data_IF_825302844386
#
_entry.id   IF_825302844386
#
_cell.length_a   1.000
_cell.length_b   1.000
_cell.length_c   1.000
_cell.angle_alpha   90.00
_cell.angle_beta   90.00
_cell.angle_gamma   90.00
#
_symmetry.space_group_name_H-M   'P 1'
#
loop_
_entity.id
_entity.type
_entity.pdbx_description
1 polymer ?
#
# COMPACT_ATOMS: atom_id res chain seq x y z
N UNK A 1 16.56 -12.01 -8.09
CA UNK A 1 16.00 -11.83 -7.03
C UNK A 1 16.16 -10.19 -7.17
N UNK A 2 15.18 -9.69 -6.49
CA UNK A 2 14.23 -8.22 -6.37
C UNK A 2 14.98 -7.32 -5.41
N UNK A 3 15.83 -6.18 -5.79
CA UNK A 3 15.82 -5.22 -4.32
C UNK A 3 15.49 -4.33 -4.36
N UNK A 4 14.44 -3.91 -3.73
CA UNK A 4 13.57 -2.38 -4.07
C UNK A 4 13.94 -1.51 -2.99
N UNK A 5 14.12 -0.24 -3.41
CA UNK A 5 14.32 1.13 -2.24
C UNK A 5 13.78 1.98 -2.90
N UNK A 6 12.78 2.18 -1.98
CA UNK A 6 11.71 3.61 -1.90
C UNK A 6 12.35 4.54 -0.99
N UNK A 7 12.33 5.85 -1.78
CA UNK A 7 12.55 6.79 -1.33
C UNK A 7 11.50 7.24 -0.19
N UNK A 8 11.79 8.30 0.62
CA UNK A 8 11.05 8.58 1.81
C UNK A 8 9.50 9.09 1.57
N UNK A 9 9.91 10.35 0.45
CA UNK A 9 8.49 10.51 -0.16
C UNK A 9 7.42 9.21 -0.52
N UNK A 10 7.40 8.03 -1.04
CA UNK A 10 7.10 7.50 -1.56
C UNK A 10 6.05 6.30 -0.13
N UNK A 11 7.23 6.15 0.81
CA UNK A 11 6.40 5.90 1.84
C UNK A 11 5.16 6.79 2.86
N UNK A 12 5.66 8.17 2.52
CA UNK A 12 5.14 8.80 3.10
C UNK A 12 3.45 8.73 1.96
N UNK A 13 3.68 8.96 1.16
CA UNK A 13 2.44 8.87 -0.43
C UNK A 13 1.49 7.55 0.10
N UNK A 14 2.08 6.54 0.10
CA UNK A 14 1.57 5.22 0.43
C UNK A 14 0.59 5.25 1.49
N UNK A 15 1.32 5.72 2.00
CA UNK A 15 0.35 6.20 3.50
C UNK A 15 -0.73 7.00 3.87
N UNK A 16 -0.51 7.50 3.10
CA UNK A 16 -1.95 8.78 2.75
C UNK A 16 -2.99 7.97 2.21
N UNK A 17 -2.55 7.10 0.87
CA UNK A 17 -3.55 6.91 0.15
C UNK A 17 -4.42 5.29 0.32
N UNK A 18 -5.28 5.38 0.55
CA UNK A 18 -6.23 4.28 0.34
C UNK A 18 -6.42 3.07 -0.32
N UNK A 19 -5.91 3.91 -1.68
CA UNK A 19 -6.11 2.76 -2.86
C UNK A 19 -4.53 2.25 -3.17
N UNK A 20 -3.69 2.64 -2.37
CA UNK A 20 -2.30 1.98 -2.19
C UNK A 20 -1.98 0.83 -1.26
N UNK A 21 -3.32 0.00 -0.28
CA UNK A 21 -3.42 -0.87 0.27
C UNK A 21 -2.71 -2.04 -0.18
N UNK A 22 -3.54 -2.24 -1.28
CA UNK A 22 -3.18 -3.69 -2.15
C UNK A 22 -2.35 -3.60 -2.27
N UNK A 23 -1.44 -2.64 -2.76
CA UNK A 23 0.39 -2.22 -2.95
C UNK A 23 1.03 -2.76 -2.06
N UNK A 24 0.74 -2.31 -0.89
CA UNK A 24 1.83 -2.15 0.48
C UNK A 24 1.32 -3.57 0.85
N UNK A 25 0.24 -4.45 0.74
CA UNK A 25 -0.09 -5.82 0.78
C UNK A 25 0.66 -6.72 0.21
N UNK A 26 0.82 -6.40 -1.34
CA UNK A 26 1.28 -7.19 -2.14
C UNK A 26 3.31 -7.37 -2.33
N UNK A 27 3.69 -6.04 -1.22
CA UNK A 27 5.05 -5.84 -1.29
C UNK A 27 5.38 -6.57 0.16
N UNK A 28 4.47 -6.66 0.88
CA UNK A 28 4.60 -7.63 2.51
C UNK A 28 4.51 -9.11 2.36
N UNK A 29 3.85 -9.62 1.05
CA UNK A 29 3.48 -11.00 0.49
C UNK A 29 4.39 -11.10 -0.22
N UNK A 30 5.57 -10.38 -1.10
CA UNK A 30 6.29 -10.79 -1.85
C UNK A 30 7.73 -10.50 -0.76
N UNK A 31 7.97 -9.68 0.61
CA UNK A 31 8.81 -9.89 1.45
C UNK A 31 8.65 -11.75 2.20
N UNK A 32 7.49 -12.01 2.58
CA UNK A 32 7.25 -13.11 3.21
C UNK A 32 7.77 -14.64 2.40
N UNK A 33 7.32 -14.08 1.26
CA UNK A 33 7.90 -15.49 0.42
C UNK A 33 9.15 -15.25 -0.36
N UNK A 34 9.87 -14.11 -0.35
CA UNK A 34 11.47 -13.92 0.22
C UNK A 34 11.68 -13.54 -1.76
N UNK A 35 10.50 -13.65 -2.48
CA UNK A 35 10.56 -12.95 -3.56
C UNK A 35 11.15 -11.59 -3.80
N UNK A 36 10.95 -10.69 -2.83
CA UNK A 36 11.56 -9.08 -3.05
C UNK A 36 12.23 -8.93 -1.78
N UNK A 37 13.41 -8.28 -1.58
CA UNK A 37 14.00 -7.85 -0.84
C UNK A 37 13.57 -5.92 -0.29
N UNK A 38 13.57 -5.47 0.83
CA UNK A 38 13.68 -3.92 0.47
C UNK A 38 14.63 -3.38 1.37
N UNK A 39 15.42 -2.28 0.55
CA UNK A 39 16.23 -1.53 1.04
C UNK A 39 15.73 -0.40 1.63
N UNK A 40 16.05 -0.07 3.20
CA UNK A 40 15.43 1.09 3.38
C UNK A 40 16.45 1.34 4.26
N UNK A 41 16.86 2.56 4.14
CA UNK A 41 17.68 3.84 4.79
C UNK A 41 17.35 4.44 5.89
N UNK A 42 17.93 4.65 6.77
CA UNK A 42 17.88 5.02 8.00
C UNK A 42 17.30 6.34 8.33
N UNK A 43 17.61 7.76 7.20
CA UNK A 43 17.24 8.61 7.05
C UNK A 43 15.62 8.66 6.56
N UNK A 44 15.30 7.54 5.66
CA UNK A 44 13.84 7.46 5.70
C UNK A 44 12.75 6.76 6.62
N UNK A 45 13.42 5.88 7.52
CA UNK A 45 13.05 5.54 8.88
C UNK A 45 13.00 6.91 9.38
N UNK A 46 13.53 7.89 10.12
CA UNK A 46 13.72 9.11 10.79
C UNK A 46 12.76 10.18 9.88
N UNK A 47 12.69 10.22 9.26
CA UNK A 47 11.58 11.46 8.44
C UNK A 47 10.06 10.86 8.15
N UNK A 48 10.08 9.22 8.01
CA UNK A 48 9.15 9.02 8.15
C UNK A 48 8.51 8.72 9.51
N UNK A 49 8.99 8.19 10.48
CA UNK A 49 8.78 8.03 12.19
C UNK A 49 8.40 9.65 12.37
N UNK A 50 8.96 10.70 12.18
CA UNK A 50 8.49 12.64 12.32
C UNK A 50 7.54 12.44 11.76
N UNK A 51 6.65 12.41 10.41
CA UNK A 51 5.06 12.08 9.44
C UNK A 51 4.73 11.52 9.59
N UNK A 52 4.93 10.35 10.29
CA UNK A 52 3.44 9.44 10.14
C UNK A 52 2.40 9.92 10.88
N UNK A 53 2.71 10.20 12.07
CA UNK A 53 1.24 10.56 12.95
C UNK A 53 0.51 12.11 12.29
N UNK A 54 1.26 12.95 11.54
CA UNK A 54 0.43 13.75 10.92
C UNK A 54 -0.50 13.58 9.48
N UNK A 55 0.09 12.10 9.05
CA UNK A 55 -0.79 11.63 7.50
C UNK A 55 -1.86 11.24 8.61
N UNK A 56 -2.03 10.74 9.29
CA UNK A 56 -3.20 9.76 9.50
C UNK A 56 -4.70 10.25 9.70
N UNK A 57 -4.24 12.32 9.99
CA UNK A 57 -5.42 13.01 10.17
C UNK A 57 -5.91 13.20 8.87
N UNK A 58 -5.20 13.60 7.73
CA UNK A 58 -5.33 13.97 6.27
C UNK A 58 -6.19 13.33 5.39
N UNK A 59 -6.43 11.44 5.79
CA UNK A 59 -6.67 10.50 4.93
C UNK A 59 -8.28 10.34 5.30
N UNK A 60 -9.08 11.15 6.66
CA UNK A 60 -10.09 11.23 6.80
C UNK A 60 -10.80 12.64 6.49
N UNK A 61 -10.14 13.61 5.92
CA UNK A 61 -10.77 15.39 6.31
C UNK A 61 -11.45 15.45 4.93
N UNK A 62 -11.39 14.98 3.64
CA UNK A 62 -12.28 15.16 2.65
C UNK A 62 -13.48 14.67 2.83
N UNK A 63 -13.61 13.21 3.28
CA UNK A 63 -14.67 12.44 3.46
C UNK A 63 -15.52 12.94 4.58
N UNK A 64 -14.81 13.83 5.75
CA UNK A 64 -15.10 14.39 6.28
C UNK A 64 -15.99 15.64 6.05
N UNK A 65 -15.09 16.47 5.43
CA UNK A 65 -15.81 17.29 4.77
C UNK A 65 -16.73 17.54 3.96
N UNK A 66 -16.78 16.41 3.06
CA UNK A 66 -17.68 16.02 1.97
C UNK A 66 -19.17 15.24 2.77
N UNK A 67 -19.20 15.03 4.13
CA UNK A 67 -20.26 14.76 5.09
C UNK A 67 -20.82 16.09 5.32
N UNK A 68 -19.99 16.80 6.05
CA UNK A 68 -20.34 18.28 5.99
C UNK A 68 -21.03 19.60 5.32
N UNK A 69 -20.77 19.11 4.28
CA UNK A 69 -21.76 19.90 3.11
C UNK A 69 -22.95 19.49 2.63
N UNK A 70 -22.73 17.57 2.72
CA UNK A 70 -24.15 16.82 2.44
C UNK A 70 -25.31 17.28 3.58
N UNK A 71 -24.61 17.53 4.94
CA UNK A 71 -26.05 17.50 5.70
C UNK A 71 -26.30 18.96 5.57
N UNK A 72 -25.71 20.00 4.86
CA UNK A 72 -26.72 20.95 3.92
C UNK A 72 -27.80 20.98 3.19
N UNK A 73 -28.14 19.26 2.35
CA UNK A 73 -28.97 18.72 1.84
C UNK A 73 -30.14 19.05 2.91
N UNK A 74 -29.89 18.72 4.19
CA UNK A 74 -30.75 18.72 4.97
C UNK A 74 -32.52 19.20 5.32
N UNK A 75 -31.90 20.57 4.56
CA UNK A 75 -32.89 21.72 4.44
C UNK A 75 -34.23 21.63 3.83
N UNK A 76 -34.01 20.75 2.71
CA UNK A 76 -35.26 20.53 1.58
C UNK A 76 -35.48 19.45 1.58
N UNK A 77 -35.28 18.36 2.87
CA UNK A 77 -35.84 17.34 2.99
C UNK A 77 -37.34 17.40 3.89
N UNK A 78 -38.10 16.32 3.91
CA UNK A 78 -39.05 16.58 4.68
C UNK A 78 -38.47 15.88 6.07
N UNK A 79 -39.37 15.88 7.27
CA UNK A 79 -38.82 15.36 8.44
C UNK A 79 -38.49 13.85 8.74
N UNK A 80 -39.00 12.94 7.50
CA UNK A 80 -39.04 11.55 7.57
C UNK A 80 -37.58 10.95 7.01
N UNK A 81 -37.36 11.88 5.49
CA UNK A 81 -36.29 12.13 4.75
C UNK A 81 -35.26 12.29 5.77
N UNK A 82 -35.19 13.19 6.07
CA UNK A 82 -34.15 14.46 6.99
C UNK A 82 -33.85 13.34 8.32
N UNK A 83 -34.28 12.51 8.96
CA UNK A 83 -34.03 11.41 9.96
C UNK A 83 -32.84 10.21 9.35
N UNK A 84 -33.77 9.74 8.32
CA UNK A 84 -32.99 8.99 7.64
C UNK A 84 -31.90 9.28 6.88
N UNK A 85 -31.81 10.49 6.25
CA UNK A 85 -30.68 11.12 5.94
C UNK A 85 -29.65 11.16 6.99
N UNK A 86 -29.60 11.75 8.06
CA UNK A 86 -28.72 11.93 8.89
C UNK A 86 -28.65 10.80 9.41
N UNK A 87 -29.22 9.52 9.59
CA UNK A 87 -28.79 8.64 10.43
C UNK A 87 -28.00 7.85 9.68
N UNK A 88 -28.06 8.23 7.95
CA UNK A 88 -27.20 7.38 6.57
C UNK A 88 -25.96 8.14 7.01
N UNK A 89 -25.47 9.21 7.24
CA UNK A 89 -24.67 10.46 7.23
C UNK A 89 -23.99 10.13 8.70
N UNK A 90 -24.40 10.07 9.39
CA UNK A 90 -23.75 9.65 11.00
C UNK A 90 -23.27 8.30 10.93
N UNK A 91 -23.55 7.31 10.32
CA UNK A 91 -23.38 6.16 10.31
C UNK A 91 -22.35 5.81 9.39
N UNK A 92 -22.08 6.95 8.13
CA UNK A 92 -20.74 7.07 7.34
C UNK A 92 -19.83 7.80 7.99
N UNK A 93 -20.12 8.42 8.88
CA UNK A 93 -19.08 9.07 9.79
C UNK A 93 -18.60 8.24 10.86
N UNK A 94 -19.06 7.48 11.53
CA UNK A 94 -18.87 6.26 12.51
C UNK A 94 -17.97 5.54 11.66
N UNK A 95 -18.04 4.74 10.51
CA UNK A 95 -17.32 4.05 9.55
C UNK A 95 -15.89 4.34 9.30
N UNK A 96 -15.87 5.90 8.90
CA UNK A 96 -15.46 6.38 8.66
C UNK A 96 -13.86 6.46 9.62
N UNK A 97 -14.89 6.95 11.01
CA UNK A 97 -13.74 7.03 12.22
C UNK A 97 -13.36 5.64 13.23
N UNK A 98 -14.24 4.15 12.67
CA UNK A 98 -14.18 3.34 13.04
C UNK A 98 -13.05 2.41 12.41
N UNK A 99 -12.85 2.76 10.65
CA UNK A 99 -12.00 1.96 9.32
C UNK A 99 -10.39 2.72 10.17
N UNK A 100 -10.94 4.04 10.55
CA UNK A 100 -9.36 4.96 11.03
C UNK A 100 -8.92 4.28 12.58
N UNK A 101 -9.54 3.33 13.15
CA UNK A 101 -9.55 2.61 14.24
C UNK A 101 -8.66 1.27 14.02
N UNK A 102 -9.51 0.55 13.28
CA UNK A 102 -9.61 -0.56 13.13
C UNK A 102 -8.29 -1.72 12.35
N UNK A 103 -7.59 -0.91 12.20
CA UNK A 103 -5.99 -1.52 11.17
C UNK A 103 -6.35 -2.17 9.56
N UNK A 104 -6.83 -1.06 8.89
CA UNK A 104 -6.57 -1.26 7.77
C UNK A 104 -5.66 0.13 7.46
N UNK A 105 -4.87 0.18 8.25
CA UNK A 105 -3.78 1.30 8.56
C UNK A 105 -3.23 1.55 8.02
N UNK A 106 -2.10 1.55 6.53
CA UNK A 106 -1.00 1.47 6.00
C UNK A 106 0.07 1.68 6.66
N UNK A 107 0.17 2.44 7.87
CA UNK A 107 1.14 2.67 8.47
C UNK A 107 1.45 1.03 9.57
N UNK A 108 0.53 0.23 9.97
CA UNK A 108 0.64 -1.00 10.20
C UNK A 108 1.59 -1.59 9.30
N UNK A 109 0.64 -1.75 8.29
CA UNK A 109 1.63 -2.60 7.03
C UNK A 109 2.86 -1.98 6.92
N UNK A 110 2.93 -1.06 6.81
CA UNK A 110 4.39 -0.15 6.34
C UNK A 110 5.89 -0.49 8.06
N UNK A 111 4.99 -0.60 9.00
CA UNK A 111 5.56 -1.24 10.09
C UNK A 111 6.24 -2.50 10.14
N UNK A 112 5.20 -3.17 9.33
CA UNK A 112 5.32 -4.41 9.11
C UNK A 112 6.48 -5.05 8.17
N UNK A 113 6.24 -4.08 7.10
CA UNK A 113 7.59 -4.23 5.66
C UNK A 113 8.96 -3.91 6.51
N UNK A 114 8.96 -2.78 7.53
CA UNK A 114 9.98 -2.15 7.92
C UNK A 114 11.16 -3.14 8.72
N UNK A 115 10.06 -3.98 9.61
CA UNK A 115 11.19 -4.74 10.47
C UNK A 115 10.78 -6.05 10.07
N UNK A 116 10.57 -6.44 8.77
CA UNK A 116 10.34 -7.39 8.21
C UNK A 116 11.97 -7.83 7.96
N UNK A 117 12.30 -9.21 8.13
CA UNK A 117 13.21 -10.16 8.08
C UNK A 117 14.39 -9.95 6.48
N UNK A 118 13.27 -9.65 5.74
CA UNK A 118 13.86 -9.44 4.29
C UNK A 118 13.98 -8.17 3.96
N UNK A 119 13.67 -6.98 4.97
CA UNK A 119 13.88 -6.06 4.71
C UNK A 119 15.55 -5.59 5.45
N UNK A 120 16.06 -5.10 4.40
CA UNK A 120 17.70 -4.44 4.67
C UNK A 120 18.36 -2.99 4.82
N UNK A 121 18.80 -2.40 6.30
CA UNK A 121 18.49 -1.40 6.83
C UNK A 121 19.80 -0.91 6.35
N UNK A 122 19.95 0.37 5.79
CA UNK A 122 21.22 0.51 5.03
C UNK A 122 21.67 1.98 6.24
N UNK A 123 22.57 1.84 7.11
CA UNK A 123 22.93 2.93 8.00
C UNK A 123 23.69 3.69 7.33
N UNK A 124 23.75 5.29 7.48
CA UNK A 124 24.28 6.43 7.37
C UNK A 124 25.61 6.10 7.60
N UNK A 125 26.94 6.30 7.46
CA UNK A 125 28.26 5.83 7.18
C UNK A 125 29.21 7.39 7.28
N UNK A 126 30.27 7.77 7.69
CA UNK A 126 30.60 9.12 7.57
C UNK A 126 31.26 9.10 6.26
N UNK A 127 31.62 8.28 5.91
CA UNK A 127 31.96 8.43 4.10
C UNK A 127 30.70 8.83 3.49
N UNK A 128 29.48 7.66 2.99
CA UNK A 128 28.48 8.33 2.62
C UNK A 128 27.84 9.94 3.15
N UNK A 129 27.95 10.53 4.49
CA UNK A 129 27.53 11.27 5.09
C UNK A 129 28.65 12.91 4.30
N UNK A 130 29.81 12.15 3.99
CA UNK A 130 30.79 13.36 3.54
C UNK A 130 30.76 13.29 1.64
N UNK A 131 30.36 12.33 1.22
CA UNK A 131 30.06 12.28 -0.29
C UNK A 131 28.76 13.01 -0.34
N UNK A 132 27.82 13.12 0.02
CA UNK A 132 26.90 13.60 -0.02
C UNK A 132 26.87 15.46 0.04
N UNK A 133 27.53 15.65 1.19
CA UNK A 133 27.80 17.00 1.54
C UNK A 133 29.06 17.73 0.25
N UNK A 134 29.76 16.74 0.08
CA UNK A 134 30.60 17.33 -1.53
C UNK A 134 29.66 17.14 -2.65
N UNK A 135 28.53 16.16 -2.94
CA UNK A 135 28.00 16.54 -3.85
C UNK A 135 26.89 17.70 -3.72
N UNK A 136 26.78 18.34 -2.59
CA UNK A 136 25.92 19.26 -2.22
C UNK A 136 26.69 20.52 -2.50
N UNK A 137 27.84 20.58 -2.01
CA UNK A 137 28.86 21.86 -2.38
C UNK A 137 29.05 21.98 -4.25
N UNK A 138 29.45 20.99 -4.70
CA UNK A 138 29.26 20.81 -6.22
C UNK A 138 28.10 21.40 -7.08
N UNK A 139 27.12 20.95 -6.12
CA UNK A 139 25.31 21.28 -7.16
C UNK A 139 25.46 20.32 -7.96
N UNK A 140 25.74 19.37 -7.58
CA UNK A 140 25.53 18.02 -8.79
C UNK A 140 24.06 16.82 -7.75
N UNK A 141 23.37 16.42 -8.74
CA UNK A 141 21.80 16.05 -8.31
C UNK A 141 22.83 15.34 -7.67
N UNK A 142 21.49 14.64 -6.66
CA UNK A 142 19.95 15.52 -6.30
C UNK A 142 20.32 16.59 -6.24
N UNK A 143 21.42 17.32 -5.42
CA UNK A 143 21.52 18.49 -5.07
C UNK A 143 22.00 19.82 -5.86
N UNK A 144 21.46 19.46 -7.64
CA UNK A 144 21.74 20.19 -8.44
C UNK A 144 20.73 21.66 -8.46
N UNK A 145 19.51 21.47 -7.71
CA UNK A 145 18.69 23.00 -7.42
C UNK A 145 19.20 23.59 -5.78
N UNK A 146 18.81 24.63 -5.86
CA UNK A 146 18.84 25.74 -4.66
C UNK A 146 17.91 25.01 -3.42
N UNK A 147 17.80 23.78 -3.21
CA UNK A 147 17.03 23.33 -2.22
C UNK A 147 18.16 22.25 -1.79
N UNK A 148 17.97 22.22 -0.30
CA UNK A 148 18.93 21.00 0.42
C UNK A 148 18.31 19.87 0.32
N UNK A 149 18.88 19.18 -0.65
CA UNK A 149 18.26 17.67 -0.90
C UNK A 149 19.30 16.85 -0.08
N UNK A 150 20.06 16.80 0.59
CA UNK A 150 20.99 15.99 1.29
C UNK A 150 20.24 14.71 1.45
N UNK A 151 19.35 14.81 2.39
CA UNK A 151 19.01 13.74 3.07
C UNK A 151 18.65 13.14 1.36
N UNK A 152 18.04 13.16 0.33
CA UNK A 152 17.69 12.27 -0.68
C UNK A 152 19.43 12.05 -0.93
N UNK A 153 20.24 12.95 -1.02
CA UNK A 153 21.25 12.42 -2.42
C UNK A 153 22.23 11.19 -0.80
N UNK A 154 21.71 11.32 0.64
CA UNK A 154 22.55 9.74 1.65
C UNK A 154 21.46 8.73 0.99
N UNK A 155 20.55 8.98 0.94
CA UNK A 155 19.60 7.71 0.31
C UNK A 155 19.89 7.13 -0.74
N UNK A 156 20.27 8.28 -1.82
CA UNK A 156 20.77 7.85 -2.91
C UNK A 156 22.14 6.85 -2.97
N UNK A 157 23.07 7.82 -2.07
CA UNK A 157 24.44 7.23 -2.42
C UNK A 157 24.47 5.76 -0.92
N UNK A 158 23.59 5.69 -0.22
CA UNK A 158 23.31 4.10 0.02
C UNK A 158 22.87 3.19 -0.66
N UNK A 159 21.83 3.56 -1.54
CA UNK A 159 21.40 2.46 -2.52
C UNK A 159 22.99 2.06 -3.72
N UNK A 160 23.77 3.26 -4.37
CA UNK A 160 24.45 2.94 -5.09
C UNK A 160 25.41 2.15 -4.37
N UNK A 161 25.88 2.10 -3.29
CA UNK A 161 27.26 1.26 -2.04
C UNK A 161 26.39 0.30 -2.30
N UNK A 162 25.35 0.08 -1.62
CA UNK A 162 24.76 -1.27 -1.65
C UNK A 162 24.63 -1.79 -3.17
N UNK A 163 24.53 -1.54 -4.21
CA UNK A 163 24.50 -1.75 -5.64
C UNK A 163 25.87 -2.36 -5.89
N UNK A 164 26.82 -1.67 -5.98
CA UNK A 164 27.89 -2.26 -6.08
C UNK A 164 28.36 -3.20 -5.28
N UNK A 165 28.08 -3.38 -3.56
CA UNK A 165 28.60 -4.02 -2.83
C UNK A 165 28.11 -5.47 -3.40
N UNK A 166 26.50 -5.72 -3.43
CA UNK A 166 25.95 -6.87 -4.04
C UNK A 166 26.33 -7.68 -5.24
N UNK A 167 26.55 -6.64 -6.53
CA UNK A 167 26.80 -7.11 -7.56
C UNK A 167 28.72 -7.97 -7.72
N UNK A 168 28.80 -7.84 -6.57
CA UNK A 168 30.49 -8.12 -6.45
C UNK A 168 30.03 -8.91 -6.11
N UNK A 169 29.27 -10.01 -5.37
CA UNK A 169 29.02 -11.03 -5.12
C UNK A 169 27.63 -11.40 -5.41
N UNK A 170 26.78 -11.33 -6.07
CA UNK A 170 25.32 -12.05 -6.65
C UNK A 170 24.82 -11.34 -8.26
N UNK A 171 25.18 -12.89 -8.71
CA UNK A 171 24.59 -13.25 -10.13
C UNK A 171 23.37 -12.67 -10.33
N UNK A 172 22.24 -12.03 -11.44
CA UNK A 172 21.29 -12.26 -11.72
C UNK A 172 20.16 -11.39 -10.96
N UNK A 173 20.98 -10.09 -10.03
CA UNK A 173 19.95 -9.60 -9.01
C UNK A 173 19.37 -8.25 -9.88
N UNK A 174 18.21 -8.11 -9.32
CA UNK A 174 18.03 -6.24 -10.27
C UNK A 174 17.43 -5.32 -8.86
N UNK A 175 17.74 -3.84 -8.90
CA UNK A 175 17.97 -3.36 -8.33
C UNK A 175 17.06 -2.30 -8.52
N UNK A 176 15.79 -1.62 -7.74
CA UNK A 176 14.73 -0.80 -8.33
C UNK A 176 15.18 0.21 -7.15
N UNK A 177 15.40 1.67 -7.64
CA UNK A 177 15.33 2.56 -7.05
C UNK A 177 14.04 3.25 -7.55
N UNK A 178 13.00 4.35 -6.70
CA UNK A 178 12.17 4.02 -6.67
C UNK A 178 11.75 5.72 -6.00
N UNK A 179 11.33 7.17 -6.55
CA UNK A 179 11.20 8.19 -6.14
C UNK A 179 9.86 8.98 -7.00
N UNK A 180 9.31 9.66 -6.46
CA UNK A 180 8.65 10.74 -6.81
C UNK A 180 9.14 11.89 -7.01
N UNK A 181 10.26 12.45 -6.64
CA UNK A 181 11.42 13.56 -6.56
C UNK A 181 11.87 13.96 -7.87
N UNK A 182 11.25 13.92 -8.92
CA UNK A 182 11.63 14.24 -10.06
C UNK A 182 12.29 15.47 -10.49
N UNK A 183 12.28 16.26 -9.44
CA UNK A 183 12.93 17.75 -10.29
C UNK A 183 14.72 16.99 -9.72
N UNK A 184 15.24 16.39 -8.35
CA UNK A 184 16.06 16.08 -8.44
C UNK A 184 16.91 14.86 -8.53
N UNK A 185 15.95 14.24 -9.24
CA UNK A 185 16.35 12.43 -9.65
C UNK A 185 16.19 12.54 -10.81
N UNK A 186 15.30 13.09 -11.88
CA UNK A 186 15.25 12.82 -13.20
C UNK A 186 16.15 13.96 -13.91
N UNK A 187 15.91 13.33 -15.12
CA UNK A 187 16.56 13.85 -16.53
C UNK A 187 15.54 15.60 -16.63
N UNK A 188 16.12 16.45 -17.30
CA UNK A 188 15.69 17.33 -17.76
C UNK A 188 14.82 17.04 -19.12
N UNK A 189 15.59 16.48 -19.78
CA UNK A 189 14.50 15.90 -21.24
C UNK A 189 13.67 14.84 -20.99
N UNK A 190 13.37 14.07 -20.40
CA UNK A 190 12.35 12.97 -20.05
C UNK A 190 12.29 13.15 -17.88
N UNK A 191 11.33 12.53 -17.91
CA UNK A 191 11.45 12.35 -16.44
C UNK A 191 11.63 11.48 -15.72
N UNK A 192 11.06 9.92 -16.77
CA UNK A 192 10.75 8.81 -16.52
C UNK A 192 12.39 8.24 -16.56
N UNK A 193 13.46 9.16 -17.12
CA UNK A 193 14.99 8.59 -17.08
C UNK A 193 15.58 9.68 -15.68
N UNK A 194 16.50 8.91 -15.50
CA UNK A 194 17.29 9.71 -14.35
C UNK A 194 18.19 10.43 -14.92
N UNK A 195 19.01 11.28 -13.75
CA UNK A 195 19.25 12.55 -14.23
C UNK A 195 20.82 11.86 -14.79
N UNK A 196 21.42 12.98 -15.10
CA UNK A 196 22.95 12.18 -15.89
C UNK A 196 23.72 11.99 -15.39
N UNK A 197 23.85 12.68 -14.02
CA UNK A 197 24.57 12.69 -13.31
C UNK A 197 24.99 11.34 -11.79
N UNK A 198 23.59 10.69 -12.05
CA UNK A 198 22.95 9.49 -11.56
C UNK A 198 23.60 8.35 -11.94
N UNK A 199 24.75 8.18 -12.59
CA UNK A 199 25.93 6.88 -13.24
C UNK A 199 25.21 5.69 -12.78
N UNK A 200 24.47 5.19 -11.74
CA UNK A 200 24.82 3.72 -11.60
C UNK A 200 23.45 3.19 -12.13
N UNK A 201 22.37 3.97 -12.56
CA UNK A 201 21.35 3.60 -13.51
C UNK A 201 21.86 3.60 -14.85
N UNK A 202 23.07 3.70 -15.56
CA UNK A 202 23.88 3.15 -16.90
C UNK A 202 24.04 1.72 -16.85
N UNK A 203 23.48 0.86 -15.31
CA UNK A 203 23.82 -0.23 -15.38
C UNK A 203 22.18 -1.13 -15.89
N UNK A 204 22.64 -2.41 -16.82
CA UNK A 204 21.35 -2.98 -16.84
C UNK A 204 20.62 -3.62 -15.74
N UNK A 205 20.96 -3.79 -14.74
CA UNK A 205 20.70 -4.44 -13.58
C UNK A 205 19.77 -3.49 -12.81
N UNK A 206 19.99 -1.79 -12.84
CA UNK A 206 19.28 -1.01 -11.93
C UNK A 206 18.76 -0.26 -12.63
N UNK A 207 17.04 -0.22 -12.04
CA UNK A 207 16.13 0.49 -12.44
C UNK A 207 15.23 1.85 -11.22
N UNK A 208 15.27 2.71 -12.42
CA UNK A 208 14.81 4.36 -12.08
C UNK A 208 13.19 4.05 -12.24
N UNK A 209 12.24 4.00 -11.23
CA UNK A 209 11.02 4.39 -11.23
C UNK A 209 10.53 5.10 -10.45
N UNK A 210 9.60 5.98 -11.47
CA UNK A 210 8.74 7.40 -10.75
C UNK A 210 7.46 6.91 -10.23
N UNK A 211 7.13 6.17 -10.25
CA UNK A 211 5.83 5.23 -9.70
C UNK A 211 5.57 4.00 -9.59
N UNK A 212 5.87 3.67 -8.38
CA UNK A 212 5.59 2.34 -7.26
C UNK A 212 4.86 1.52 -7.89
N UNK A 213 4.18 1.62 -8.51
CA UNK A 213 3.13 0.67 -9.66
C UNK A 213 3.95 0.19 -10.13
N UNK A 214 4.68 0.70 -10.93
CA UNK A 214 5.34 0.43 -12.17
C UNK A 214 6.90 -0.37 -12.01
N UNK A 215 7.28 0.04 -10.59
CA UNK A 215 8.16 -0.57 -10.07
C UNK A 215 7.76 -2.28 -9.58
N UNK A 216 6.59 -2.73 -9.20
CA UNK A 216 6.19 -3.80 -9.08
C UNK A 216 5.76 -4.83 -10.16
N UNK A 217 5.14 -3.82 -11.11
CA UNK A 217 4.34 -4.26 -12.52
C UNK A 217 5.99 -5.14 -12.73
N UNK A 218 6.94 -4.62 -13.11
CA UNK A 218 8.39 -5.14 -13.35
C UNK A 218 9.01 -6.62 -12.32
N UNK A 219 8.63 -5.80 -11.13
CA UNK A 219 8.81 -6.95 -10.19
C UNK A 219 7.76 -8.18 -10.51
N UNK A 220 7.02 -8.43 -11.21
CA UNK A 220 5.66 -9.12 -11.01
C UNK A 220 5.28 -9.72 -10.31
N UNK A 221 4.74 -8.60 -9.04
CA UNK A 221 4.02 -8.12 -7.98
C UNK A 221 3.21 -8.14 -7.59
N UNK A 222 2.65 -7.53 -8.63
CA UNK A 222 1.28 -6.30 -9.46
C UNK A 222 0.35 -7.74 -8.82
N UNK A 223 0.24 -8.95 -9.33
CA UNK A 223 -0.68 -10.45 -9.47
C UNK A 223 -1.20 -11.22 -8.06
N UNK A 224 0.00 -10.75 -6.78
CA UNK A 224 -0.12 -11.37 -5.50
C UNK A 224 -1.52 -11.16 -4.91
N UNK A 225 -2.88 -11.82 -4.64
CA UNK A 225 -3.58 -11.64 -4.47
C UNK A 225 -3.48 -11.37 -3.03
N UNK A 226 -4.04 -10.40 -2.52
CA UNK A 226 -4.26 -9.94 -1.16
C UNK A 226 -4.50 -11.38 -0.24
N UNK A 227 -3.76 -11.67 1.03
CA UNK A 227 -4.11 -12.56 1.76
C UNK A 227 -5.92 -12.61 2.07
N UNK A 228 -5.82 -13.89 2.68
CA UNK A 228 -7.80 -14.57 2.70
C UNK A 228 -8.90 -13.43 3.06
N UNK A 229 -7.86 -12.59 3.87
CA UNK A 229 -8.70 -11.17 4.68
C UNK A 229 -8.77 -10.31 3.63
N UNK A 230 -8.52 -10.47 2.70
CA UNK A 230 -9.06 -9.51 1.13
C UNK A 230 -9.95 -9.65 0.79
N UNK A 231 -10.20 -11.07 0.14
CA UNK A 231 -11.56 -11.46 0.10
C UNK A 231 -12.42 -11.65 0.64
N UNK A 232 -12.40 -11.04 2.01
CA UNK A 232 -13.49 -10.59 2.78
C UNK A 232 -13.95 -8.77 2.80
N UNK A 233 -12.99 -8.33 2.33
CA UNK A 233 -13.29 -6.77 2.17
C UNK A 233 -14.01 -6.44 0.64
N UNK A 234 -13.39 -7.76 -0.38
CA UNK A 234 -13.92 -7.14 -1.88
C UNK A 234 -15.19 -7.81 -2.11
N UNK A 235 -15.72 -8.64 -1.21
CA UNK A 235 -16.57 -9.59 -1.08
C UNK A 235 -18.13 -8.07 -0.15
N UNK A 236 -17.82 -7.69 0.47
CA UNK A 236 -17.96 -6.35 0.82
C UNK A 236 -18.32 -5.35 0.15
N UNK A 237 -17.70 -5.11 -0.78
CA UNK A 237 -17.81 -4.19 -2.01
C UNK A 237 -18.64 -4.76 -3.33
N UNK A 238 -18.64 -6.25 -3.53
CA UNK A 238 -19.18 -6.65 -4.52
C UNK A 238 -21.11 -6.49 -3.91
N UNK A 239 -21.27 -6.34 -2.88
CA UNK A 239 -22.46 -6.49 -1.97
C UNK A 239 -23.33 -5.26 -2.14
N UNK A 240 -22.75 -4.17 -2.81
CA UNK A 240 -23.63 -3.03 -2.85
C UNK A 240 -24.90 -2.56 -3.60
N UNK A 241 -24.94 -3.49 -4.72
CA UNK A 241 -25.82 -3.40 -5.71
C UNK A 241 -26.60 -4.41 -5.92
N UNK A 242 -27.22 -5.27 -4.55
CA UNK A 242 -28.05 -5.87 -4.22
C UNK A 242 -29.12 -5.02 -3.20
N UNK A 243 -30.14 -4.57 -4.47
CA UNK A 243 -31.59 -3.85 -3.38
C UNK A 243 -31.89 -4.90 -2.63
N UNK A 244 -31.81 -4.89 -1.03
CA UNK A 244 -32.22 -5.44 0.21
C UNK A 244 -31.49 -6.44 0.00
N UNK A 245 -31.35 -6.58 1.66
CA UNK A 245 -30.53 -8.38 2.69
C UNK A 245 -32.21 -9.38 2.31
N UNK A 246 -32.04 -10.28 2.07
CA UNK A 246 -32.65 -11.52 2.03
C UNK A 246 -33.20 -11.52 3.73
N UNK A 247 -34.75 -11.05 3.69
CA UNK A 247 -35.13 -11.30 5.05
C UNK A 247 -36.06 -12.70 5.34
N UNK A 248 -36.18 -13.39 4.58
CA UNK A 248 -37.17 -14.23 4.32
C UNK A 248 -36.62 -15.46 3.72
N UNK A 249 -36.86 -16.53 3.90
CA UNK A 249 -36.35 -17.96 3.48
C UNK A 249 -36.59 -18.26 2.10
N UNK A 250 -37.29 -17.85 1.47
CA UNK A 250 -37.21 -17.66 0.05
C UNK A 250 -36.89 -16.55 -1.18
N UNK A 251 -36.08 -15.41 -0.35
CA UNK A 251 -34.66 -14.63 -0.55
C UNK A 251 -33.66 -14.91 -1.12
N UNK A 252 -33.17 -15.91 -0.27
CA UNK A 252 -31.86 -16.55 -1.17
C UNK A 252 -31.63 -17.47 -2.37
N UNK A 253 -30.28 -17.10 -2.73
CA UNK A 253 -30.21 -17.39 -4.04
C UNK A 253 -28.30 -17.98 -4.03
N UNK A 254 -28.99 -19.36 -3.41
CA UNK A 254 -27.67 -20.15 -3.67
C UNK A 254 -27.23 -20.73 -4.86
N UNK A 255 -25.67 -20.58 -5.20
CA UNK A 255 -25.48 -20.99 -5.96
C UNK A 255 -24.57 -22.91 -6.24
N UNK A 256 -24.63 -23.28 -6.37
CA UNK A 256 -24.27 -24.68 -6.63
C UNK A 256 -23.19 -25.17 -6.92
N UNK A 257 -22.15 -23.79 -7.54
CA UNK A 257 -20.83 -24.27 -8.06
C UNK A 257 -20.01 -23.27 -6.48
N UNK A 258 -20.52 -22.15 -5.81
CA UNK A 258 -20.15 -21.53 -5.30
C UNK A 258 -20.04 -21.92 -3.39
N UNK A 259 -19.65 -22.68 -3.20
CA UNK A 259 -19.49 -22.55 -1.52
C UNK A 259 -18.29 -22.82 -1.12
N UNK A 260 -18.17 -23.45 0.27
CA UNK A 260 -17.10 -23.67 1.15
C UNK A 260 -17.21 -24.92 2.26
N UNK A 261 -15.97 -25.11 2.00
CA UNK A 261 -15.66 -26.38 3.60
C UNK A 261 -16.44 -25.63 4.71
N UNK A 262 -17.07 -25.63 5.66
CA UNK A 262 -17.39 -25.78 6.86
C UNK A 262 -17.84 -26.44 7.86
N UNK A 263 -17.29 -25.67 9.40
CA UNK A 263 -18.20 -26.76 9.98
C UNK A 263 -19.68 -26.80 10.81
N UNK A 264 -19.81 -28.07 10.40
CA UNK A 264 -21.62 -28.71 10.15
C UNK A 264 -22.14 -28.37 11.17
N UNK A 265 -23.43 -27.78 11.20
CA UNK A 265 -24.25 -27.39 12.08
C UNK A 265 -25.14 -28.87 12.45
N UNK A 266 -24.86 -30.23 11.61
CA UNK A 266 -25.49 -31.37 12.19
C UNK A 266 -24.36 -32.52 13.04
N UNK A 267 -23.56 -31.83 13.60
CA UNK A 267 -22.13 -32.65 13.92
C UNK A 267 -21.46 -33.33 12.93
N UNK A 268 -20.13 -33.80 13.36
CA UNK A 268 -19.18 -35.01 12.17
C UNK A 268 -18.54 -34.77 11.64
N UNK A 269 -17.88 -33.02 12.12
CA UNK A 269 -16.84 -32.98 10.77
C UNK A 269 -17.02 -31.19 10.06
N UNK A 270 -16.55 -31.46 8.95
CA UNK A 270 -15.87 -29.87 7.48
C UNK A 270 -17.83 -30.65 6.68
N UNK A 271 -18.35 -30.16 6.91
CA UNK A 271 -19.33 -29.71 5.70
C UNK A 271 -19.44 -28.85 4.30
N UNK A 272 -19.96 -29.26 3.35
CA UNK A 272 -20.08 -27.72 2.02
C UNK A 272 -20.91 -27.40 2.67
N UNK A 273 -21.16 -25.87 2.48
CA UNK A 273 -21.48 -24.98 2.76
C UNK A 273 -22.01 -23.97 1.13
N UNK A 274 -23.44 -23.53 1.02
CA UNK A 274 -23.49 -23.19 -0.17
C UNK A 274 -23.74 -21.42 0.62
N UNK A 275 -22.73 -20.40 -0.53
CA UNK A 275 -23.34 -19.27 0.08
C UNK A 275 -24.07 -18.07 -0.77
N UNK A 276 -24.71 -17.82 -0.05
CA UNK A 276 -26.44 -16.53 -0.71
C UNK A 276 -25.36 -15.67 -1.58
N UNK A 277 -25.51 -15.52 -3.00
CA UNK A 277 -25.33 -14.35 -3.74
C UNK A 277 -25.44 -13.21 -3.67
N UNK A 278 -26.93 -13.05 -2.68
CA UNK A 278 -27.23 -11.64 -2.67
C UNK A 278 -26.92 -11.13 -1.11
N UNK A 279 -26.71 -12.08 -0.22
CA UNK A 279 -26.70 -11.46 1.73
C UNK A 279 -25.38 -12.36 1.83
N UNK A 280 -24.73 -13.19 1.34
CA UNK A 280 -23.56 -13.70 2.11
C UNK A 280 -24.09 -15.05 3.02
N UNK A 281 -25.06 -15.24 3.49
CA UNK A 281 -25.53 -16.14 4.02
C UNK A 281 -24.93 -17.65 3.97
N UNK A 282 -24.98 -18.46 5.07
CA UNK A 282 -24.64 -19.97 4.82
C UNK A 282 -25.87 -21.14 4.97
N UNK A 283 -25.86 -21.96 3.27
CA UNK A 283 -26.88 -23.04 3.89
C UNK A 283 -25.31 -24.02 4.08
N UNK A 284 -25.59 -24.99 5.13
CA UNK A 284 -25.00 -26.25 5.10
C UNK A 284 -25.96 -26.93 4.71
N UNK A 285 -25.02 -27.80 3.52
CA UNK A 285 -26.15 -29.11 2.81
C UNK A 285 -25.90 -30.25 3.65
N UNK A 286 -25.10 -30.62 4.25
CA UNK A 286 -24.86 -32.01 5.18
C UNK A 286 -24.17 -32.83 4.12
N UNK A 287 -23.50 -32.46 3.12
CA UNK A 287 -22.53 -33.21 2.32
C UNK A 287 -21.28 -33.01 3.20
N UNK A 288 -20.78 -34.56 3.32
CA UNK A 288 -19.78 -34.40 4.40
C UNK A 288 -18.37 -34.13 3.92
N UNK A 289 -17.15 -33.71 4.77
CA UNK A 289 -16.23 -34.12 3.76
C UNK A 289 -15.48 -35.13 4.57
N UNK A 290 -15.59 -36.59 3.43
CA UNK A 290 -14.65 -37.63 3.72
C UNK A 290 -12.98 -37.56 3.98
#
# INVERSE_FOLDING_TARGET
>A
MQYLLFDTCIWLTLAAKPESRPLLKSILSGLNQNKLKILLSDVTVEEYSRHKDSIVGKDTSPLKNHIKNAKKIQDYLDISERSAFLALLNKANDNIDSSAKKGVNALGIIESIFDNINTTKLPSSAEILINASQIAIKKQAPCHKNKNSVADTVIYLQFEKWVKETEAIKNNVEFHFVTENIKDFSSNKDERNPHEDLLIFNKDSVYYHIDPYKALERIELKDIPPDEFDLFESRLRMNRDASSPCTSVEGHVFSDNEGRWSHSQFGGGLSWHLVCARCGALLDTGDFFD
#
